data_IF_203720190692
#
_entry.id   IF_203720190692
#
_cell.length_a   1.000
_cell.length_b   1.000
_cell.length_c   1.000
_cell.angle_alpha   90.00
_cell.angle_beta   90.00
_cell.angle_gamma   90.00
#
_symmetry.space_group_name_H-M   'P 1'
#
loop_
_entity.id
_entity.type
_entity.pdbx_description
1 polymer ?
#
# COMPACT_ATOMS: atom_id res chain seq x y z
N UNK A 1 -8.61 -6.50 15.68
CA UNK A 1 -9.04 -6.64 14.52
C UNK A 1 -8.52 -5.41 13.13
N UNK A 2 -7.73 -6.21 13.03
CA UNK A 2 -6.49 -5.02 11.86
C UNK A 2 -7.27 -5.21 10.62
N UNK A 3 -7.84 -3.72 10.07
CA UNK A 3 -8.86 -3.26 8.94
C UNK A 3 -7.90 -3.81 7.94
N UNK A 4 -8.52 -4.18 7.01
CA UNK A 4 -7.22 -4.48 5.58
C UNK A 4 -6.90 -3.23 5.12
N UNK A 5 -6.77 -2.01 4.96
CA UNK A 5 -6.12 -0.97 4.95
C UNK A 5 -4.78 -1.15 5.59
N UNK A 6 -5.08 -1.53 7.29
CA UNK A 6 -3.36 -1.40 7.87
C UNK A 6 -2.54 -2.44 7.37
N UNK A 7 -3.19 -3.64 6.95
CA UNK A 7 -1.99 -4.79 6.58
C UNK A 7 -1.70 -4.74 5.06
N UNK A 8 -2.29 -3.88 4.10
CA UNK A 8 -1.90 -3.17 2.98
C UNK A 8 -1.05 -2.26 3.09
N UNK A 9 -1.12 -1.24 3.98
CA UNK A 9 0.08 -0.43 4.78
C UNK A 9 1.33 -1.33 4.86
N UNK A 10 1.43 -2.15 5.95
CA UNK A 10 2.54 -2.72 6.54
C UNK A 10 3.37 -3.66 5.71
N UNK A 11 2.28 -4.39 4.72
CA UNK A 11 2.97 -4.98 3.32
C UNK A 11 4.01 -3.93 2.53
N UNK A 12 3.58 -2.32 1.82
CA UNK A 12 4.08 -1.44 0.90
C UNK A 12 4.92 -0.98 1.93
N UNK A 13 5.26 -0.42 3.12
CA UNK A 13 5.99 -0.17 4.48
C UNK A 13 7.38 -1.40 4.20
N UNK A 14 7.12 -2.42 4.05
CA UNK A 14 8.01 -3.55 4.34
C UNK A 14 8.82 -3.78 2.92
N UNK A 15 8.03 -3.60 1.63
CA UNK A 15 8.71 -3.35 0.55
C UNK A 15 9.45 -2.35 0.32
N UNK A 16 8.84 -1.15 0.61
CA UNK A 16 9.69 -0.18 0.11
C UNK A 16 10.83 -0.36 1.75
N UNK A 17 11.07 -0.59 2.36
CA UNK A 17 11.95 -0.86 3.28
C UNK A 17 13.53 -1.24 2.74
N UNK A 18 12.95 -3.04 1.84
CA UNK A 18 13.82 -3.46 0.86
C UNK A 18 14.35 -2.74 -0.46
N UNK A 19 13.35 -2.29 -0.98
CA UNK A 19 13.76 -1.47 -2.14
C UNK A 19 14.57 -0.10 -1.81
N UNK A 20 15.17 -0.19 -0.73
CA UNK A 20 15.77 1.12 -0.55
C UNK A 20 15.55 2.45 -0.23
N UNK A 21 14.09 2.64 -0.57
CA UNK A 21 13.41 4.28 -0.40
C UNK A 21 12.26 4.07 -1.51
N UNK A 22 12.84 3.20 -2.75
CA UNK A 22 11.79 3.39 -4.00
C UNK A 22 10.98 2.45 -4.61
N UNK A 23 9.73 1.98 -4.75
CA UNK A 23 9.25 1.05 -4.83
C UNK A 23 8.03 1.48 -6.00
N UNK A 24 7.77 0.61 -7.44
CA UNK A 24 7.06 0.11 -8.36
C UNK A 24 5.52 -0.30 -7.79
N UNK A 25 4.74 -0.07 -7.54
CA UNK A 25 3.80 -1.18 -7.34
C UNK A 25 2.63 -1.45 -8.44
N UNK A 26 2.26 -2.43 -9.45
CA UNK A 26 1.22 -3.26 -9.95
C UNK A 26 -0.26 -2.60 -9.37
N UNK A 27 -1.23 -2.12 -9.16
CA UNK A 27 -2.49 -1.42 -8.08
C UNK A 27 -2.87 -3.12 -8.40
N UNK A 28 -3.26 -3.61 -9.80
CA UNK A 28 -4.23 -4.53 -9.41
C UNK A 28 -3.79 -5.68 -9.39
N UNK A 29 -2.21 -6.22 -9.57
CA UNK A 29 -1.42 -6.84 -8.71
C UNK A 29 -2.06 -6.89 -7.39
N UNK A 30 -1.94 -6.42 -6.91
CA UNK A 30 -1.72 -5.86 -5.22
C UNK A 30 -3.88 -6.09 -5.11
N UNK A 31 -4.43 -5.45 -5.57
CA UNK A 31 -5.97 -5.70 -5.09
C UNK A 31 -6.54 -7.12 -5.53
N UNK A 32 -5.69 -7.95 -6.29
CA UNK A 32 -6.14 -9.41 -6.50
C UNK A 32 -5.35 -10.16 -5.46
N UNK A 33 -4.34 -9.71 -4.95
CA UNK A 33 -3.26 -10.61 -3.85
C UNK A 33 -4.36 -10.51 -2.35
N UNK A 34 -4.69 -9.28 -2.85
CA UNK A 34 -5.33 -9.23 -1.24
C UNK A 34 -6.99 -9.62 -1.38
N UNK A 35 -7.58 -9.84 -1.84
CA UNK A 35 -8.66 -10.02 -3.08
C UNK A 35 -9.61 -9.07 -2.81
N UNK A 36 -9.40 -7.80 -2.90
CA UNK A 36 -9.52 -6.33 -2.91
C UNK A 36 -10.37 -5.95 -4.10
N UNK A 37 -11.06 -4.37 -4.08
CA UNK A 37 -10.80 -3.98 -5.52
C UNK A 37 -9.62 -2.93 -5.47
N UNK A 38 -9.56 -2.40 -6.50
CA UNK A 38 -8.40 -1.56 -7.00
C UNK A 38 -8.29 -0.05 -6.04
N UNK A 39 -10.10 -0.22 -6.06
CA UNK A 39 -9.93 1.72 -5.39
C UNK A 39 -9.49 1.32 -3.52
N UNK A 40 -9.44 0.06 -3.15
CA UNK A 40 -9.40 -0.09 -1.89
C UNK A 40 -7.76 0.09 -1.74
N UNK A 41 -6.76 -0.32 -2.71
CA UNK A 41 -5.00 0.29 -2.92
C UNK A 41 -5.13 1.92 -2.89
N UNK A 42 -5.54 1.90 -3.97
CA UNK A 42 -5.81 3.44 -4.01
C UNK A 42 -6.31 4.31 -2.78
N UNK A 43 -7.42 4.46 -1.75
CA UNK A 43 -7.85 4.63 -0.56
C UNK A 43 -5.98 4.83 0.38
N UNK A 44 -5.65 3.48 0.68
CA UNK A 44 -4.69 3.12 1.21
C UNK A 44 -3.86 3.90 0.84
N UNK A 45 -3.22 4.11 -0.36
CA UNK A 45 -1.99 5.01 -1.19
C UNK A 45 -2.31 7.00 -0.75
N UNK A 46 -3.50 7.06 -0.95
CA UNK A 46 -4.20 8.61 -1.00
C UNK A 46 -4.04 9.05 1.11
N UNK A 47 -4.35 8.12 1.87
CA UNK A 47 -4.43 8.30 2.60
C UNK A 47 -3.00 7.83 3.69
N UNK A 48 -2.55 7.00 3.15
CA UNK A 48 -0.97 6.68 4.35
C UNK A 48 0.19 7.02 3.69
N UNK A 49 -0.17 7.43 2.25
CA UNK A 49 1.67 7.39 1.79
C UNK A 49 1.29 8.90 0.60
N UNK A 50 1.13 9.86 1.75
CA UNK A 50 0.82 11.06 1.18
C UNK A 50 2.12 12.10 1.65
N UNK A 51 2.53 12.59 0.55
CA UNK A 51 3.87 13.63 0.84
C UNK A 51 3.99 14.62 2.10
N UNK A 52 2.61 15.08 3.32
CA UNK A 52 2.68 14.85 4.56
C UNK A 52 3.24 14.28 5.64
N UNK A 53 2.74 12.92 5.10
CA UNK A 53 3.63 11.85 5.83
C UNK A 53 5.37 11.13 5.31
N UNK A 54 5.61 12.18 4.49
CA UNK A 54 6.87 11.85 4.83
C UNK A 54 7.06 10.52 3.26
N UNK A 55 6.14 10.21 2.96
CA UNK A 55 6.19 9.28 1.12
C UNK A 55 6.23 10.77 -0.32
#
# INVERSE_FOLDING_TARGET
MARLSDIIEEFIKTLLKQSEGELELQRNELAEYFECAPSQINYVLATRFSLDRGY
#
